data_IF_055666823969
#
_entry.id   IF_055666823969
#
_cell.length_a   1.000
_cell.length_b   1.000
_cell.length_c   1.000
_cell.angle_alpha   90.00
_cell.angle_beta   90.00
_cell.angle_gamma   90.00
#
_symmetry.space_group_name_H-M   'P 1'
#
loop_
_entity.id
_entity.type
_entity.pdbx_description
1 polymer ?
#
# COMPACT_ATOMS: atom_id res chain seq x y z
N UNK A 1 -60.23 -2.22 -42.36
CA UNK A 1 -61.15 -1.85 -41.59
C UNK A 1 -60.62 -2.30 -40.07
N UNK A 2 -58.86 -1.72 -40.13
CA UNK A 2 -57.69 -2.12 -39.11
C UNK A 2 -57.96 -1.44 -37.71
N UNK A 3 -57.92 -2.32 -36.98
CA UNK A 3 -57.61 -1.92 -35.81
C UNK A 3 -56.52 -1.23 -35.09
N UNK A 4 -56.20 -0.34 -35.22
CA UNK A 4 -55.57 0.41 -34.30
C UNK A 4 -55.16 0.79 -33.07
N UNK A 5 -54.22 -0.09 -32.89
CA UNK A 5 -53.52 -0.18 -31.28
C UNK A 5 -53.37 0.88 -30.43
N UNK A 6 -53.95 1.50 -29.79
CA UNK A 6 -53.15 2.96 -28.76
C UNK A 6 -52.60 2.74 -27.87
N UNK A 7 -51.12 2.79 -27.59
CA UNK A 7 -50.44 2.43 -26.36
C UNK A 7 -50.29 3.98 -26.15
N UNK A 8 -50.66 3.98 -24.34
CA UNK A 8 -50.61 5.05 -23.32
C UNK A 8 -49.03 4.32 -23.12
N UNK A 9 -48.65 5.56 -23.56
CA UNK A 9 -46.88 6.13 -22.96
C UNK A 9 -47.09 6.22 -20.95
N UNK A 10 -46.69 5.70 -20.28
CA UNK A 10 -46.36 5.73 -19.35
C UNK A 10 -45.34 6.91 -19.28
N UNK A 11 -46.06 7.95 -18.80
CA UNK A 11 -44.24 9.07 -18.11
C UNK A 11 -43.88 8.68 -17.23
N UNK A 12 -42.95 7.65 -16.94
CA UNK A 12 -42.37 7.79 -15.45
C UNK A 12 -41.78 8.79 -15.54
N UNK A 13 -41.91 9.84 -14.14
CA UNK A 13 -41.31 11.11 -14.00
C UNK A 13 -39.60 10.29 -13.29
N UNK A 14 -38.99 10.87 -14.38
CA UNK A 14 -37.51 11.07 -14.52
C UNK A 14 -36.57 11.74 -13.19
N UNK A 15 -36.90 11.36 -11.72
CA UNK A 15 -35.95 12.65 -10.95
C UNK A 15 -34.70 11.80 -10.92
N UNK A 16 -33.90 12.93 -11.22
CA UNK A 16 -32.30 12.43 -10.88
C UNK A 16 -32.55 12.55 -9.16
N UNK A 17 -32.43 11.46 -8.67
CA UNK A 17 -31.74 11.69 -7.22
C UNK A 17 -30.09 11.93 -7.37
N UNK A 18 -29.78 12.94 -7.30
CA UNK A 18 -28.36 13.18 -6.92
C UNK A 18 -28.51 12.94 -5.04
N UNK A 19 -27.46 12.18 -5.69
CA UNK A 19 -26.91 10.65 -4.44
C UNK A 19 -25.97 11.82 -4.14
N UNK A 20 -25.79 12.89 -3.59
CA UNK A 20 -25.47 13.44 -2.39
C UNK A 20 -24.49 12.54 -2.10
N UNK A 21 -22.66 13.14 -2.19
CA UNK A 21 -21.75 12.39 -1.75
C UNK A 21 -21.87 12.63 -0.19
N UNK A 22 -20.74 11.96 0.52
CA UNK A 22 -20.37 11.89 1.79
C UNK A 22 -19.93 13.56 2.49
N UNK A 23 -20.78 13.64 3.52
CA UNK A 23 -20.53 14.92 4.14
C UNK A 23 -19.59 14.79 5.53
N UNK A 24 -18.33 15.19 5.59
CA UNK A 24 -17.25 15.34 6.10
C UNK A 24 -16.74 16.58 6.98
N UNK A 25 -16.38 16.38 7.75
CA UNK A 25 -15.80 17.42 9.10
C UNK A 25 -14.55 16.77 9.85
N UNK A 26 -13.56 17.90 10.04
CA UNK A 26 -12.13 17.39 10.50
C UNK A 26 -11.79 18.29 11.69
N UNK A 27 -11.36 17.53 12.47
CA UNK A 27 -11.13 18.24 14.06
C UNK A 27 -9.86 17.73 14.52
N UNK A 28 -8.79 18.37 15.11
CA UNK A 28 -7.25 18.26 15.81
C UNK A 28 -6.58 18.34 14.39
N UNK A 29 -4.99 17.70 15.07
CA UNK A 29 -4.20 17.83 14.22
C UNK A 29 -3.02 17.37 14.84
N UNK A 30 -1.79 16.57 14.24
CA UNK A 30 -0.74 15.70 15.09
C UNK A 30 -1.55 14.88 15.90
N UNK A 31 -2.43 14.37 15.87
CA UNK A 31 -2.62 13.40 16.77
C UNK A 31 -2.40 11.57 16.50
N UNK A 32 -1.67 11.64 16.13
CA UNK A 32 -0.80 10.32 16.04
C UNK A 32 0.87 10.72 16.46
N UNK A 33 0.38 11.38 17.52
CA UNK A 33 1.23 11.90 19.26
C UNK A 33 1.73 10.07 19.94
N UNK A 34 0.85 8.93 19.82
CA UNK A 34 0.50 8.24 20.65
C UNK A 34 0.29 8.40 22.52
N UNK A 35 -0.37 9.38 22.51
CA UNK A 35 -1.41 10.20 23.60
C UNK A 35 -2.75 9.61 23.70
N UNK A 36 -3.46 9.34 24.92
CA UNK A 36 -4.71 9.63 24.88
C UNK A 36 -5.13 10.79 23.88
N UNK A 37 -6.29 10.68 23.11
CA UNK A 37 -7.32 11.57 22.80
C UNK A 37 -8.50 11.04 22.90
N UNK A 38 -9.40 11.93 23.47
CA UNK A 38 -11.21 11.70 22.89
C UNK A 38 -11.58 12.33 22.32
N UNK A 39 -12.61 11.22 21.26
CA UNK A 39 -13.05 12.31 20.18
C UNK A 39 -14.62 12.21 20.76
N UNK A 40 -15.46 13.27 20.48
CA UNK A 40 -16.81 13.22 20.70
C UNK A 40 -17.70 13.76 19.12
N UNK A 41 -18.25 12.98 18.83
CA UNK A 41 -19.43 13.04 18.23
C UNK A 41 -20.78 13.28 18.56
N UNK A 42 -21.22 14.23 17.92
CA UNK A 42 -22.82 14.73 18.09
C UNK A 42 -23.74 14.91 16.53
N UNK A 43 -24.68 13.97 16.37
CA UNK A 43 -25.14 14.42 15.15
C UNK A 43 -26.66 15.07 15.68
N UNK A 44 -27.44 15.67 15.12
CA UNK A 44 -28.98 15.88 15.51
C UNK A 44 -29.89 16.69 14.36
N UNK A 45 -30.33 15.52 13.41
CA UNK A 45 -30.83 15.48 12.33
C UNK A 45 -30.31 16.02 11.32
N UNK A 46 -29.96 17.64 10.37
CA UNK A 46 -28.70 17.71 9.53
C UNK A 46 -27.46 18.59 10.27
N UNK A 47 -27.43 18.30 11.16
CA UNK A 47 -26.05 19.29 12.25
C UNK A 47 -25.41 18.29 12.72
N UNK A 48 -24.10 18.31 12.48
CA UNK A 48 -22.74 17.56 13.08
C UNK A 48 -21.65 18.38 13.98
N UNK A 49 -21.14 18.12 15.12
CA UNK A 49 -20.41 18.75 15.67
C UNK A 49 -19.51 17.33 16.30
N UNK A 50 -17.86 18.13 15.91
CA UNK A 50 -17.10 16.74 16.45
C UNK A 50 -16.28 17.71 17.12
N UNK A 51 -15.83 17.08 18.32
CA UNK A 51 -14.36 17.43 19.24
C UNK A 51 -13.68 16.54 19.55
N UNK A 52 -12.04 16.97 19.55
CA UNK A 52 -11.36 15.91 20.03
C UNK A 52 -10.49 16.80 21.27
N UNK A 53 -10.40 16.03 22.01
CA UNK A 53 -10.12 16.39 23.07
C UNK A 53 -10.70 17.36 23.85
N UNK A 54 -10.08 18.70 24.17
CA UNK A 54 -10.72 20.24 24.69
C UNK A 54 -10.49 20.82 23.85
N UNK A 55 -10.46 20.53 22.32
CA UNK A 55 -10.03 21.59 21.53
C UNK A 55 -11.58 22.23 20.95
N UNK A 56 -11.30 23.32 20.20
CA UNK A 56 -12.70 24.29 20.12
C UNK A 56 -13.66 23.06 18.89
N UNK A 57 -15.12 23.06 19.39
CA UNK A 57 -15.53 22.09 18.40
C UNK A 57 -16.11 22.60 16.96
N UNK A 58 -15.82 21.76 15.81
CA UNK A 58 -16.23 21.98 14.73
C UNK A 58 -17.55 21.56 14.53
N UNK A 59 -18.15 22.74 13.96
CA UNK A 59 -19.70 22.31 13.42
C UNK A 59 -19.99 22.37 11.87
N UNK A 60 -20.49 21.39 11.62
CA UNK A 60 -21.38 21.30 10.10
C UNK A 60 -22.50 21.28 9.76
N UNK A 61 -22.91 21.59 8.84
CA UNK A 61 -24.47 21.22 8.12
C UNK A 61 -24.51 20.08 6.98
N UNK A 62 -25.36 18.64 7.06
CA UNK A 62 -25.65 17.85 5.94
C UNK A 62 -25.88 18.94 4.68
N UNK A 63 -25.93 18.99 3.73
CA UNK A 63 -26.78 19.05 2.19
C UNK A 63 -27.69 17.84 2.13
N UNK A 64 -29.30 18.39 2.36
CA UNK A 64 -30.12 17.55 1.31
C UNK A 64 -30.85 17.26 2.66
N UNK A 65 -32.31 16.61 2.61
CA UNK A 65 -32.95 16.12 3.14
C UNK A 65 -33.40 15.02 4.15
N UNK A 66 -31.98 14.08 3.67
CA UNK A 66 -32.01 12.91 4.33
C UNK A 66 -31.31 13.05 5.66
N UNK A 67 -31.82 13.05 6.87
CA UNK A 67 -30.71 12.54 8.21
C UNK A 67 -31.37 11.31 9.05
N UNK A 68 -32.24 10.43 8.16
CA UNK A 68 -31.64 9.07 8.92
C UNK A 68 -30.76 8.64 8.83
N UNK A 69 -30.08 8.05 9.49
CA UNK A 69 -29.06 6.85 9.76
C UNK A 69 -29.64 5.22 9.54
N UNK A 70 -28.54 4.59 8.89
CA UNK A 70 -29.08 2.86 8.77
C UNK A 70 -27.73 2.66 8.90
N UNK A 71 -27.97 1.30 10.01
CA UNK A 71 -26.60 0.58 10.34
C UNK A 71 -27.23 -0.36 11.66
N UNK A 72 -26.57 -1.46 11.49
CA UNK A 72 -26.70 -2.73 12.26
C UNK A 72 -25.45 -2.79 13.38
N UNK A 73 -23.95 -2.32 12.96
CA UNK A 73 -23.04 -2.88 14.34
C UNK A 73 -22.52 -1.46 14.18
N UNK A 74 -22.22 -1.00 15.57
CA UNK A 74 -20.65 -0.30 15.81
C UNK A 74 -19.62 -0.55 15.60
N UNK A 75 -18.75 -0.33 14.81
CA UNK A 75 -17.70 -1.68 14.45
C UNK A 75 -15.98 -0.47 14.99
N UNK A 76 -15.20 -0.63 15.80
CA UNK A 76 -14.21 -0.17 15.97
C UNK A 76 -12.95 -1.21 15.83
N UNK A 77 -12.04 -0.50 15.11
CA UNK A 77 -11.14 -1.06 14.63
C UNK A 77 -10.82 -1.61 12.95
N UNK A 78 -11.24 -2.85 12.97
CA UNK A 78 -11.08 -3.41 11.76
C UNK A 78 -12.69 -3.60 10.99
N UNK A 79 -13.23 -2.63 9.84
CA UNK A 79 -14.68 -2.74 9.16
C UNK A 79 -14.51 -3.91 8.85
N UNK A 80 -15.76 -4.80 9.32
CA UNK A 80 -16.08 -6.30 9.02
C UNK A 80 -17.21 -7.01 8.27
N UNK A 81 -18.28 -5.97 8.02
CA UNK A 81 -19.71 -6.23 7.88
C UNK A 81 -20.04 -5.51 6.58
N UNK A 82 -20.40 -5.87 6.04
CA UNK A 82 -21.11 -5.16 4.47
C UNK A 82 -22.53 -5.70 3.94
N UNK A 83 -23.03 -5.85 4.52
CA UNK A 83 -24.47 -6.92 4.63
C UNK A 83 -25.49 -5.93 5.20
N UNK A 84 -26.41 -5.69 4.07
CA UNK A 84 -27.82 -4.90 4.71
C UNK A 84 -29.17 -5.39 5.27
N UNK A 85 -29.46 -5.21 6.27
CA UNK A 85 -30.69 -5.27 6.86
C UNK A 85 -31.03 -3.53 7.49
N UNK A 86 -32.76 -3.21 7.93
CA UNK A 86 -32.99 -2.46 8.54
C UNK A 86 -32.63 -1.88 9.97
N UNK A 87 -32.08 -0.86 10.56
CA UNK A 87 -32.52 -0.51 11.97
C UNK A 87 -32.32 1.30 11.94
N UNK A 88 -33.39 1.80 12.05
CA UNK A 88 -33.33 3.40 12.01
C UNK A 88 -32.90 4.00 13.37
N UNK A 89 -32.26 4.85 13.13
CA UNK A 89 -31.40 5.95 14.48
C UNK A 89 -30.91 6.97 13.81
N UNK A 90 -30.63 7.91 14.73
CA UNK A 90 -29.53 8.93 14.59
C UNK A 90 -28.67 8.94 15.87
N UNK A 91 -27.42 9.56 15.91
CA UNK A 91 -26.56 9.78 16.70
C UNK A 91 -26.59 10.86 17.52
N UNK A 92 -27.68 10.80 18.83
CA UNK A 92 -27.44 11.86 19.66
C UNK A 92 -25.95 12.02 20.38
N UNK A 93 -25.03 11.24 20.45
CA UNK A 93 -23.94 11.22 21.19
C UNK A 93 -22.98 9.74 20.98
N UNK A 94 -21.87 9.87 20.69
CA UNK A 94 -21.29 9.09 20.93
C UNK A 94 -19.41 9.38 21.25
N UNK A 95 -18.76 8.97 22.10
CA UNK A 95 -17.57 9.22 22.35
C UNK A 95 -16.84 8.04 22.36
N UNK A 96 -15.79 8.22 21.61
CA UNK A 96 -14.67 7.22 21.44
C UNK A 96 -13.19 7.94 22.49
N UNK A 97 -12.78 7.07 23.46
CA UNK A 97 -11.74 7.21 24.25
C UNK A 97 -11.04 6.31 23.90
N UNK A 98 -9.54 6.53 22.72
CA UNK A 98 -8.59 5.99 21.98
C UNK A 98 -6.98 6.38 22.15
N UNK A 99 -6.52 5.62 22.92
CA UNK A 99 -4.75 6.01 22.61
C UNK A 99 -4.41 5.66 20.97
N UNK A 100 -4.52 6.76 20.31
CA UNK A 100 -3.71 7.37 19.05
C UNK A 100 -2.67 6.55 19.21
N UNK A 101 -2.07 5.24 19.73
CA UNK A 101 -0.49 5.05 19.78
C UNK A 101 -0.03 4.69 18.71
N UNK A 102 1.35 5.60 18.55
CA UNK A 102 2.46 4.48 17.95
C UNK A 102 2.86 3.30 18.10
N UNK A 103 1.91 2.52 18.32
CA UNK A 103 2.12 1.03 18.86
C UNK A 103 2.27 0.44 17.23
N UNK A 104 3.57 -0.06 16.53
CA UNK A 104 4.04 -0.86 15.47
C UNK A 104 2.75 -1.65 15.05
N UNK A 105 1.98 -1.39 14.62
CA UNK A 105 1.07 -2.55 14.43
C UNK A 105 1.04 -2.46 13.19
N UNK A 106 1.07 -3.85 12.64
CA UNK A 106 1.48 -4.53 11.82
C UNK A 106 0.00 -5.39 11.46
N UNK A 107 -0.49 -4.76 10.66
CA UNK A 107 -2.23 -4.55 10.23
C UNK A 107 -1.77 -6.33 9.07
N UNK A 108 -2.91 -7.24 8.84
CA UNK A 108 -2.78 -7.83 7.58
C UNK A 108 -1.86 -8.49 6.74
N UNK A 109 -0.43 -8.46 7.36
CA UNK A 109 0.52 -8.77 6.88
C UNK A 109 0.06 -9.73 5.99
N UNK A 110 1.01 -9.74 4.17
CA UNK A 110 0.68 -10.63 3.11
C UNK A 110 2.46 -10.68 2.49
N UNK A 111 2.73 -11.89 2.29
CA UNK A 111 3.64 -12.10 1.95
C UNK A 111 3.96 -12.60 0.58
N UNK A 112 4.68 -11.82 -0.35
CA UNK A 112 4.95 -11.74 -2.13
C UNK A 112 6.58 -13.63 -1.63
N UNK A 113 6.39 -14.41 -2.01
CA UNK A 113 7.33 -15.72 -1.81
C UNK A 113 8.70 -15.19 -3.33
N UNK A 114 8.13 -14.75 -4.31
CA UNK A 114 8.77 -15.09 -5.89
C UNK A 114 8.27 -13.72 -6.06
N UNK A 115 9.73 -13.24 -6.86
CA UNK A 115 9.90 -11.54 -7.68
C UNK A 115 8.86 -11.99 -8.49
N UNK A 116 8.31 -12.63 -8.77
CA UNK A 116 7.03 -13.54 -10.13
C UNK A 116 5.59 -12.91 -9.86
N UNK A 117 6.08 -12.99 -8.10
CA UNK A 117 4.41 -13.19 -7.82
C UNK A 117 3.96 -11.27 -7.52
N UNK A 118 2.54 -11.22 -7.58
CA UNK A 118 2.01 -9.81 -7.93
C UNK A 118 0.44 -10.26 -7.88
N UNK A 119 -0.29 -9.24 -7.18
CA UNK A 119 -1.69 -9.10 -7.13
C UNK A 119 -2.34 -7.87 -7.71
N UNK A 120 -3.78 -7.89 -8.62
CA UNK A 120 -3.85 -6.46 -9.27
C UNK A 120 -5.29 -6.26 -8.21
N UNK A 121 -5.53 -5.10 -8.27
CA UNK A 121 -6.55 -4.43 -7.56
C UNK A 121 -7.32 -3.57 -8.41
N UNK A 122 -8.30 -2.85 -8.07
CA UNK A 122 -9.31 -2.19 -8.88
C UNK A 122 -8.14 -0.45 -8.88
N UNK A 123 -8.55 0.41 -9.88
CA UNK A 123 -7.70 1.16 -10.10
C UNK A 123 -7.46 2.52 -8.87
N UNK A 124 -6.70 2.84 -8.50
CA UNK A 124 -6.11 3.53 -7.11
C UNK A 124 -6.50 4.59 -7.59
N UNK A 125 -7.63 5.48 -6.49
CA UNK A 125 -8.54 7.07 -6.68
C UNK A 125 -7.30 8.07 -5.66
N UNK A 126 -6.73 8.65 -6.80
CA UNK A 126 -5.56 9.71 -6.58
C UNK A 126 -5.68 10.69 -7.84
N UNK A 127 -6.93 11.35 -8.32
CA UNK A 127 -7.04 12.27 -8.61
C UNK A 127 -6.54 13.48 -8.65
N UNK A 128 -7.57 14.08 -7.36
CA UNK A 128 -7.02 15.58 -6.86
C UNK A 128 -5.91 15.71 -5.86
N UNK A 129 -5.47 14.40 -4.75
CA UNK A 129 -4.80 14.41 -3.75
C UNK A 129 -4.71 13.22 -3.43
N UNK A 130 -3.40 12.25 -2.83
CA UNK A 130 -3.37 11.13 -3.14
C UNK A 130 -2.86 10.89 -1.36
N UNK A 131 -3.15 9.76 -0.61
CA UNK A 131 -2.31 9.51 0.47
C UNK A 131 -2.12 7.50 0.89
N UNK A 132 -0.93 7.26 -0.08
CA UNK A 132 -0.73 5.73 0.11
C UNK A 132 -0.07 5.81 1.73
N UNK A 133 -0.54 4.75 2.51
CA UNK A 133 0.98 4.33 3.57
C UNK A 133 0.55 3.07 3.49
N UNK A 134 1.91 2.36 3.55
CA UNK A 134 2.18 0.62 3.77
C UNK A 134 3.43 0.31 4.17
N UNK A 135 3.67 -0.43 5.06
CA UNK A 135 4.49 -1.03 5.66
C UNK A 135 5.43 -2.57 4.57
N UNK A 136 6.23 -2.69 4.92
CA UNK A 136 7.45 -3.54 4.20
C UNK A 136 8.41 -4.29 4.67
N UNK A 137 8.48 -5.51 4.67
CA UNK A 137 9.83 -6.21 5.05
C UNK A 137 10.28 -7.00 4.01
N UNK A 138 11.32 -6.98 3.84
CA UNK A 138 12.59 -7.40 2.78
C UNK A 138 14.26 -7.61 3.00
N UNK A 139 14.46 -8.67 2.31
CA UNK A 139 16.12 -8.76 2.59
C UNK A 139 16.50 -8.48 0.63
N UNK A 140 15.48 -8.45 -0.79
CA UNK A 140 15.79 -7.92 -1.84
C UNK A 140 16.43 -6.71 -2.17
N UNK A 141 17.59 -6.26 -2.33
CA UNK A 141 17.44 -4.39 -2.48
C UNK A 141 17.10 -4.79 -3.81
N UNK A 142 16.02 -5.03 -4.85
CA UNK A 142 15.61 -4.44 -5.79
C UNK A 142 14.03 -5.01 -6.16
N UNK A 143 13.20 -4.39 -6.33
CA UNK A 143 11.89 -5.00 -6.96
C UNK A 143 10.72 -3.83 -7.04
N UNK A 144 10.10 -3.87 -7.88
CA UNK A 144 8.56 -3.26 -7.81
C UNK A 144 7.60 -3.83 -6.99
N UNK A 145 7.09 -2.89 -6.47
CA UNK A 145 6.38 -3.01 -5.10
C UNK A 145 4.64 -2.34 -5.27
N UNK A 146 4.25 -1.05 -6.08
CA UNK A 146 3.32 -0.81 -6.36
C UNK A 146 3.14 -0.11 -8.11
N UNK A 147 2.59 -0.40 -8.57
CA UNK A 147 2.25 0.31 -10.05
C UNK A 147 1.23 0.43 -10.48
N UNK A 148 0.66 1.75 -11.25
CA UNK A 148 -0.87 1.59 -11.82
C UNK A 148 -0.76 2.53 -13.03
N UNK A 149 -0.72 2.17 -14.36
CA UNK A 149 -0.75 3.34 -15.11
C UNK A 149 -1.65 4.06 -15.65
N UNK A 150 -1.86 4.61 -16.34
CA UNK A 150 -2.70 6.12 -16.40
C UNK A 150 -3.35 6.27 -17.87
N UNK A 151 -4.21 7.55 -18.22
CA UNK A 151 -4.18 7.74 -19.64
C UNK A 151 -2.89 8.42 -20.22
N UNK A 152 -2.71 8.60 -21.52
CA UNK A 152 -1.44 9.02 -22.12
C UNK A 152 0.03 8.33 -20.91
N UNK A 153 0.64 9.23 -20.65
CA UNK A 153 1.70 9.14 -19.95
C UNK A 153 1.59 9.05 -17.97
N UNK A 154 0.40 8.87 -17.80
CA UNK A 154 0.36 9.23 -16.42
C UNK A 154 0.35 7.80 -15.64
N UNK A 155 1.43 7.76 -14.21
CA UNK A 155 1.82 6.57 -14.03
C UNK A 155 1.79 6.98 -12.84
N UNK A 156 2.14 5.85 -11.57
CA UNK A 156 2.33 6.27 -10.49
C UNK A 156 3.00 4.68 -10.11
N UNK A 157 4.26 4.85 -9.79
CA UNK A 157 5.39 3.87 -9.20
C UNK A 157 5.95 3.94 -7.73
N UNK A 158 5.59 2.69 -7.06
CA UNK A 158 6.61 2.76 -5.85
C UNK A 158 8.00 1.33 -6.22
N UNK A 159 9.05 1.47 -5.90
CA UNK A 159 10.15 0.60 -6.51
C UNK A 159 10.82 0.34 -5.22
N UNK A 160 11.62 -0.50 -4.91
CA UNK A 160 12.96 -0.59 -4.22
C UNK A 160 14.11 -0.44 -5.64
N UNK A 161 15.34 0.25 -5.04
CA UNK A 161 16.50 -0.12 -5.62
C UNK A 161 17.68 0.16 -5.09
N UNK A 162 18.44 -0.86 -5.27
CA UNK A 162 19.63 -1.14 -4.16
C UNK A 162 19.61 -0.89 -2.91
N UNK A 163 18.10 -0.96 -2.49
CA UNK A 163 17.31 -1.79 -0.99
C UNK A 163 17.37 0.28 -0.63
N UNK A 164 17.08 1.67 -1.32
CA UNK A 164 16.32 2.28 -1.11
C UNK A 164 15.64 2.48 -1.94
N UNK A 165 14.11 3.44 -1.49
CA UNK A 165 12.60 3.55 -1.67
C UNK A 165 12.54 4.52 -3.22
N UNK A 166 12.55 4.30 -4.11
CA UNK A 166 11.63 5.11 -5.02
C UNK A 166 10.17 5.75 -5.12
N UNK A 167 10.48 6.86 -5.31
CA UNK A 167 8.63 6.81 -5.71
C UNK A 167 8.90 7.80 -7.49
N UNK A 168 7.94 7.20 -7.82
CA UNK A 168 8.20 8.02 -9.27
C UNK A 168 6.59 8.11 -9.84
N UNK A 169 6.28 9.12 -10.78
CA UNK A 169 5.24 9.91 -10.95
C UNK A 169 4.98 10.52 -12.44
N UNK A 170 4.22 10.21 -13.14
CA UNK A 170 4.39 11.50 -14.02
C UNK A 170 2.47 11.83 -14.00
N UNK A 171 2.28 12.67 -14.18
CA UNK A 171 0.97 13.09 -14.28
C UNK A 171 0.85 14.14 -15.10
N UNK A 172 1.38 13.88 -16.43
CA UNK A 172 1.38 14.69 -17.69
C UNK A 172 2.13 15.44 -18.12
N UNK A 173 3.70 16.02 -17.33
CA UNK A 173 3.98 17.26 -17.35
C UNK A 173 5.65 16.69 -17.17
N UNK A 174 5.45 15.46 -17.29
CA UNK A 174 7.03 14.24 -17.97
C UNK A 174 7.55 13.76 -16.27
N UNK A 175 7.76 12.50 -16.40
CA UNK A 175 8.28 11.73 -15.19
C UNK A 175 9.46 12.12 -14.21
N UNK A 176 8.91 12.31 -13.07
CA UNK A 176 9.91 12.62 -11.84
C UNK A 176 9.89 11.67 -10.74
N UNK A 177 11.45 11.68 -10.09
CA UNK A 177 11.55 11.07 -9.41
C UNK A 177 11.75 11.45 -7.84
N UNK A 178 11.47 10.66 -6.96
CA UNK A 178 11.62 10.98 -5.41
C UNK A 178 12.02 9.75 -4.80
N UNK A 179 13.63 10.04 -4.09
CA UNK A 179 14.21 8.79 -3.86
C UNK A 179 13.89 9.34 -1.81
N UNK A 180 13.06 8.61 -1.17
CA UNK A 180 13.34 8.22 0.15
C UNK A 180 14.23 8.29 0.79
N UNK A 181 14.31 9.53 2.20
CA UNK A 181 15.24 9.86 2.66
C UNK A 181 15.70 8.37 4.04
N UNK A 182 16.78 7.50 3.63
CA UNK A 182 17.17 6.20 5.06
C UNK A 182 18.75 6.58 4.87
N UNK A 183 19.55 6.66 5.98
CA UNK A 183 20.54 6.28 5.80
C UNK A 183 21.54 4.94 5.35
N UNK A 184 20.37 3.46 5.45
CA UNK A 184 20.86 2.52 5.20
C UNK A 184 19.95 2.21 4.34
N UNK A 185 20.32 1.21 3.32
CA UNK A 185 19.33 0.25 2.77
C UNK A 185 18.07 -0.62 3.63
N UNK A 186 17.00 -0.42 3.23
CA UNK A 186 15.61 -0.99 3.41
C UNK A 186 15.48 -2.22 3.67
N UNK A 187 16.38 -3.14 2.86
CA UNK A 187 16.47 -4.18 2.81
C UNK A 187 17.07 -5.23 3.92
N UNK A 188 16.99 -4.81 5.09
CA UNK A 188 17.35 -5.24 6.61
C UNK A 188 16.53 -6.01 7.38
N UNK A 189 15.40 -6.83 6.67
CA UNK A 189 14.37 -7.76 7.07
C UNK A 189 14.16 -7.40 8.35
N UNK A 190 13.84 -5.95 8.73
CA UNK A 190 13.09 -4.99 9.59
C UNK A 190 11.56 -4.13 8.74
N UNK A 191 10.58 -4.20 9.39
CA UNK A 191 9.59 -3.70 9.28
C UNK A 191 9.66 -2.13 9.11
N UNK A 192 9.84 -1.17 7.57
CA UNK A 192 9.63 0.11 7.71
C UNK A 192 8.47 0.80 7.11
N UNK A 193 8.11 1.83 7.85
CA UNK A 193 6.68 2.41 7.60
C UNK A 193 7.29 3.20 5.81
N UNK A 194 6.22 3.45 5.08
CA UNK A 194 6.34 4.25 4.41
C UNK A 194 4.77 5.20 3.87
N UNK A 195 4.85 6.27 4.08
CA UNK A 195 3.72 7.39 3.37
C UNK A 195 4.24 7.88 2.62
N UNK A 196 3.71 8.18 1.35
CA UNK A 196 3.80 8.55 0.12
C UNK A 196 2.57 9.75 0.03
N UNK A 197 2.34 11.28 -0.11
CA UNK A 197 1.04 11.70 -0.17
C UNK A 197 1.21 12.55 -1.37
N UNK A 198 0.39 13.02 -2.13
CA UNK A 198 0.33 14.59 -2.76
C UNK A 198 -0.91 15.27 -2.58
N UNK A 199 -0.71 16.85 -1.66
CA UNK A 199 -1.68 17.84 -1.53
C UNK A 199 -1.99 18.12 -2.75
N UNK A 200 -2.97 19.04 -3.00
CA UNK A 200 -3.65 19.96 -3.98
C UNK A 200 -2.89 20.57 -4.97
N UNK A 201 -1.58 21.28 -4.20
CA UNK A 201 -0.79 22.18 -4.24
C UNK A 201 0.43 21.41 -5.29
N UNK A 202 0.50 20.38 -5.55
CA UNK A 202 1.16 19.53 -5.71
C UNK A 202 2.17 19.27 -5.14
N UNK A 203 2.37 19.63 -3.27
CA UNK A 203 3.49 19.03 -2.56
C UNK A 203 3.34 17.34 -2.86
N UNK A 204 4.48 16.74 -3.02
CA UNK A 204 4.89 15.61 -2.79
C UNK A 204 5.35 15.26 -1.50
N UNK A 205 5.19 14.25 -1.17
CA UNK A 205 5.88 13.80 0.11
C UNK A 205 5.88 12.64 0.52
N UNK A 206 7.27 12.23 1.01
CA UNK A 206 7.95 10.69 0.79
C UNK A 206 8.20 10.74 2.36
N UNK A 207 7.71 10.01 3.21
CA UNK A 207 8.02 9.41 4.54
C UNK A 207 8.77 8.44 4.60
N UNK A 208 10.10 8.24 4.98
CA UNK A 208 10.45 6.37 5.15
C UNK A 208 10.62 6.33 6.79
N UNK A 209 10.07 5.48 7.63
CA UNK A 209 10.23 5.38 8.79
C UNK A 209 9.69 6.82 9.67
N UNK A 210 10.67 7.77 10.71
CA UNK A 210 10.77 9.08 10.51
C UNK A 210 11.23 10.35 10.10
N UNK A 211 11.70 9.77 8.96
CA UNK A 211 12.29 10.93 7.75
C UNK A 211 11.65 11.20 6.67
N UNK A 212 11.51 12.53 6.14
CA UNK A 212 10.72 12.95 5.51
C UNK A 212 11.57 13.87 4.18
N UNK A 213 11.02 13.59 3.17
CA UNK A 213 11.01 13.97 1.89
C UNK A 213 10.21 14.42 1.21
N UNK A 214 10.27 15.94 1.03
CA UNK A 214 8.92 16.58 0.11
C UNK A 214 9.88 17.01 -1.51
N UNK A 215 8.82 17.16 -2.15
CA UNK A 215 9.10 18.37 -3.93
C UNK A 215 7.67 18.62 -4.04
N UNK A 216 7.70 19.56 -4.79
CA UNK A 216 6.94 20.41 -5.07
C UNK A 216 7.27 19.96 -6.59
N UNK A 217 5.84 19.89 -7.32
CA UNK A 217 6.18 19.68 -8.72
C UNK A 217 4.91 20.67 -9.84
N UNK A 218 5.43 20.73 -10.77
CA UNK A 218 4.63 22.20 -11.51
C UNK A 218 4.50 21.57 -12.41
N UNK A 219 2.67 22.05 -13.11
CA UNK A 219 2.24 21.95 -14.22
C UNK A 219 1.00 21.48 -13.83
N UNK A 220 0.42 20.08 -14.33
CA UNK A 220 -0.76 19.16 -14.22
C UNK A 220 -0.77 19.15 -13.01
N UNK A 221 -2.41 19.12 -12.04
CA UNK A 221 -2.54 18.77 -10.89
C UNK A 221 -3.11 17.28 -10.47
N UNK A 222 -3.71 17.14 -11.95
CA UNK A 222 -4.55 15.39 -11.65
C UNK A 222 -3.45 14.99 -12.02
N UNK A 223 -4.26 13.47 -11.49
CA UNK A 223 -3.09 11.94 -11.99
C UNK A 223 -4.67 11.20 -12.50
N UNK A 224 -4.58 11.21 -13.48
CA UNK A 224 -5.41 10.65 -14.07
C UNK A 224 -5.41 8.67 -14.36
N UNK A 225 -5.66 8.17 -13.49
CA UNK A 225 -4.87 6.47 -13.31
C UNK A 225 -6.19 5.41 -14.43
N UNK A 226 -5.79 4.63 -14.85
CA UNK A 226 -6.87 3.75 -15.48
C UNK A 226 -6.07 2.08 -15.70
N UNK A 227 -6.76 1.48 -15.56
CA UNK A 227 -7.22 0.00 -16.06
C UNK A 227 -6.40 -0.50 -14.07
N UNK A 228 -6.04 -1.58 -13.66
CA UNK A 228 -5.42 -2.10 -12.23
C UNK A 228 -4.62 -1.20 -11.92
N UNK A 229 -4.67 -1.39 -10.59
CA UNK A 229 -3.20 -1.35 -9.62
C UNK A 229 -2.69 -2.55 -9.03
N UNK A 230 -1.41 -2.92 -9.75
CA UNK A 230 -0.58 -3.63 -9.34
C UNK A 230 0.01 -3.81 -8.11
N UNK A 231 0.21 -4.54 -7.16
CA UNK A 231 0.80 -4.63 -5.45
C UNK A 231 1.86 -5.75 -6.00
N UNK A 232 3.36 -5.87 -5.66
CA UNK A 232 4.37 -6.97 -5.40
C UNK A 232 4.79 -7.02 -6.64
N UNK A 233 4.54 -6.41 -7.73
CA UNK A 233 4.88 -6.84 -8.99
C UNK A 233 3.66 -6.75 -10.75
N UNK A 234 4.52 -7.05 -11.35
CA UNK A 234 3.79 -6.78 -13.10
C UNK A 234 3.96 -8.15 -13.93
N UNK A 235 3.12 -8.71 -14.84
CA UNK A 235 3.51 -9.31 -15.72
C UNK A 235 4.90 -9.48 -16.64
N UNK A 236 5.66 -10.41 -16.68
CA UNK A 236 6.93 -10.36 -17.64
C UNK A 236 7.21 -9.56 -18.53
N UNK A 237 5.57 -9.51 -19.23
CA UNK A 237 6.61 -8.58 -20.87
C UNK A 237 6.40 -7.60 -20.15
N UNK A 238 5.31 -6.57 -19.28
CA UNK A 238 5.29 -5.44 -18.82
C UNK A 238 6.31 -4.60 -18.18
N UNK A 239 7.50 -5.65 -17.76
CA UNK A 239 8.63 -4.98 -17.10
C UNK A 239 9.56 -4.79 -18.16
N UNK A 240 9.32 -4.40 -20.31
CA UNK A 240 9.48 -3.89 -20.50
C UNK A 240 9.07 -2.71 -20.93
N UNK A 241 7.82 -2.18 -20.68
CA UNK A 241 7.02 -1.59 -21.21
C UNK A 241 6.98 -0.23 -19.78
N UNK A 242 7.86 -0.59 -18.94
CA UNK A 242 7.35 0.55 -17.87
C UNK A 242 8.39 1.60 -18.33
N UNK A 243 7.88 2.88 -17.67
CA UNK A 243 8.55 4.20 -17.76
C UNK A 243 9.99 3.86 -17.39
N UNK A 244 10.57 4.99 -18.29
CA UNK A 244 12.46 4.86 -18.64
C UNK A 244 13.08 5.30 -16.98
N UNK A 245 12.28 5.68 -16.04
CA UNK A 245 12.64 6.18 -14.95
C UNK A 245 12.67 5.42 -14.36
N UNK A 246 11.84 4.23 -14.55
CA UNK A 246 11.46 2.94 -12.83
C UNK A 246 13.04 1.91 -13.72
N UNK A 247 13.30 1.49 -12.70
CA UNK A 247 14.58 0.82 -12.56
C UNK A 247 14.36 -0.73 -12.73
N UNK A 248 12.90 -1.46 -11.92
CA UNK A 248 12.82 -2.45 -11.89
C UNK A 248 12.82 -3.05 -12.86
N UNK A 249 13.04 -4.60 -12.80
CA UNK A 249 12.87 -5.87 -13.88
C UNK A 249 12.51 -6.65 -13.31
N UNK A 250 12.07 -6.59 -12.19
CA UNK A 250 11.76 -7.99 -11.18
C UNK A 250 10.44 -7.41 -10.37
N UNK A 251 9.52 -8.39 -9.64
CA UNK A 251 9.02 -8.11 -8.75
C UNK A 251 9.62 -8.07 -7.44
N UNK A 252 8.72 -7.11 -6.52
CA UNK A 252 9.13 -7.41 -4.69
C UNK A 252 8.83 -8.44 -4.78
N UNK A 253 9.70 -9.11 -3.52
CA UNK A 253 9.54 -10.15 -3.02
C UNK A 253 10.06 -9.61 -1.18
N UNK A 254 9.11 -10.28 -0.76
CA UNK A 254 9.44 -9.58 0.99
C UNK A 254 7.38 -9.75 1.11
N UNK A 255 7.50 -8.78 2.97
CA UNK A 255 5.93 -8.61 3.10
C UNK A 255 5.87 -7.11 3.02
N UNK A 256 4.51 -7.41 2.48
CA UNK A 256 3.31 -5.81 2.80
C UNK A 256 2.66 -6.02 3.77
N UNK A 257 2.49 -5.28 4.68
CA UNK A 257 1.23 -4.92 5.74
C UNK A 257 0.51 -3.19 5.85
N UNK A 258 -0.67 -3.41 6.50
CA UNK A 258 -0.92 -1.96 6.59
C UNK A 258 -1.27 -1.17 5.55
N UNK A 259 -1.58 -1.95 4.29
CA UNK A 259 -1.83 -1.22 3.05
C UNK A 259 -3.10 -0.18 3.38
N UNK A 260 -2.86 1.20 3.04
CA UNK A 260 -3.76 2.22 3.29
C UNK A 260 -3.66 2.86 1.29
N UNK A 261 -4.62 2.96 0.85
CA UNK A 261 -4.62 3.15 -0.83
C UNK A 261 -5.60 4.04 -0.49
N UNK A 262 -5.01 5.28 -0.17
CA UNK A 262 -6.16 6.79 -0.36
C UNK A 262 -7.50 6.46 0.36
N UNK A 263 -7.58 6.43 1.78
CA UNK A 263 -8.65 5.93 3.15
C UNK A 263 -9.00 4.54 2.76
N UNK A 264 -8.61 3.60 1.79
CA UNK A 264 -9.34 2.25 1.11
C UNK A 264 -8.08 1.12 1.82
N UNK A 265 -8.66 0.70 2.95
CA UNK A 265 -7.91 -0.59 2.98
C UNK A 265 -8.39 -1.99 2.67
N UNK A 266 -7.32 -2.49 2.20
CA UNK A 266 -8.27 -3.21 1.04
C UNK A 266 -7.21 -4.81 1.91
N UNK A 267 -8.35 -5.52 1.88
CA UNK A 267 -7.46 -7.32 2.06
C UNK A 267 -6.87 -7.69 0.99
N UNK A 268 -5.78 -7.87 0.69
CA UNK A 268 -4.96 -7.83 -0.68
C UNK A 268 -5.27 -8.81 -1.42
N UNK A 269 -5.58 -9.86 -0.17
CA UNK A 269 -5.76 -11.34 -0.97
C UNK A 269 -6.95 -11.33 -1.28
N UNK A 270 -8.08 -10.99 -0.80
CA UNK A 270 -9.95 -11.01 -0.61
C UNK A 270 -10.14 -10.14 -1.86
N UNK A 271 -9.94 -8.82 -2.13
CA UNK A 271 -10.29 -7.67 -2.84
C UNK A 271 -9.45 -7.64 -4.05
N UNK A 272 -8.71 -8.31 -4.42
CA UNK A 272 -7.38 -9.14 -5.48
C UNK A 272 -8.52 -9.25 -6.91
N UNK A 273 -8.23 -8.49 -7.66
CA UNK A 273 -9.25 -8.85 -9.11
C UNK A 273 -8.11 -10.26 -9.49
N UNK A 274 -7.07 -10.02 -9.31
CA UNK A 274 -6.16 -11.62 -9.85
C UNK A 274 -4.98 -11.35 -9.43
N UNK A 275 -4.46 -12.52 -8.64
CA UNK A 275 -3.64 -13.15 -7.67
C UNK A 275 -2.70 -14.19 -8.92
N UNK A 276 -1.61 -13.98 -8.94
CA UNK A 276 -0.33 -14.99 -10.18
C UNK A 276 0.84 -14.81 -8.85
N UNK A 277 1.19 -15.92 -9.24
CA UNK A 277 2.45 -16.63 -8.08
C UNK A 277 2.51 -17.17 -6.38
N UNK A 278 2.70 -17.08 -5.43
CA UNK A 278 2.76 -17.68 -4.34
C UNK A 278 2.79 -16.40 -3.15
N UNK A 279 1.46 -16.00 -2.99
CA UNK A 279 1.23 -15.56 -2.26
C UNK A 279 0.79 -15.57 -0.89
N UNK A 280 1.19 -15.35 0.28
CA UNK A 280 0.54 -16.26 1.32
C UNK A 280 0.28 -15.33 2.56
N UNK A 281 -0.97 -15.51 3.37
CA UNK A 281 -1.04 -14.75 4.77
C UNK A 281 0.18 -14.83 5.79
N UNK A 282 0.53 -13.69 6.34
CA UNK A 282 1.21 -13.53 7.31
C UNK A 282 2.77 -13.23 6.54
N UNK A 283 3.63 -12.90 8.03
CA UNK A 283 4.80 -12.37 7.50
C UNK A 283 5.82 -13.12 8.85
N UNK A 284 6.00 -14.64 8.33
CA UNK A 284 6.82 -15.57 9.31
C UNK A 284 8.70 -14.61 8.87
N UNK A 285 8.28 -14.30 7.96
CA UNK A 285 10.04 -13.63 7.65
C UNK A 285 10.81 -14.70 6.52
N UNK A 286 12.29 -15.28 6.00
CA UNK A 286 12.69 -15.80 5.03
C UNK A 286 12.04 -17.47 5.77
N UNK A 287 11.75 -18.43 4.56
CA UNK A 287 11.47 -19.95 5.17
C UNK A 287 12.61 -20.51 6.12
N UNK A 288 14.04 -19.91 6.27
CA UNK A 288 14.60 -20.51 6.77
C UNK A 288 15.71 -19.36 6.97
N UNK A 289 16.23 -19.08 8.65
CA UNK A 289 17.39 -18.11 8.99
C UNK A 289 18.54 -18.43 8.86
N UNK A 290 19.25 -17.67 8.84
CA UNK A 290 20.91 -18.30 9.25
C UNK A 290 21.26 -18.33 10.43
N UNK A 291 21.55 -19.59 11.06
CA UNK A 291 21.77 -20.32 12.11
C UNK A 291 23.52 -19.78 12.11
N UNK A 292 24.02 -20.31 13.43
CA UNK A 292 26.19 -20.69 13.37
C UNK A 292 26.15 -21.77 12.87
N UNK A 293 25.62 -22.59 12.26
CA UNK A 293 26.01 -23.89 11.79
C UNK A 293 25.20 -24.10 10.19
N UNK A 294 24.88 -22.96 10.05
CA UNK A 294 24.56 -22.98 8.43
C UNK A 294 25.41 -23.12 7.69
N UNK A 295 26.69 -22.40 7.72
CA UNK A 295 27.73 -22.78 6.85
C UNK A 295 28.48 -23.51 7.34
N UNK A 296 29.41 -23.85 6.92
CA UNK A 296 30.73 -24.84 7.44
C UNK A 296 32.04 -24.19 7.61
N UNK A 297 32.79 -24.17 7.73
CA UNK A 297 33.93 -24.31 7.62
C UNK A 297 34.54 -22.34 7.72
N UNK A 298 33.58 -21.31 8.67
CA UNK A 298 33.64 -20.51 8.65
C UNK A 298 33.20 -19.32 7.17
N UNK A 299 32.37 -20.12 6.74
CA UNK A 299 31.26 -19.64 5.70
C UNK A 299 31.04 -18.37 6.26
N UNK A 300 30.46 -17.46 5.28
CA UNK A 300 29.90 -16.13 5.89
C UNK A 300 27.95 -16.74 5.52
N UNK A 301 27.17 -16.81 6.44
CA UNK A 301 25.89 -17.09 6.58
C UNK A 301 25.53 -15.63 5.69
N UNK A 302 24.57 -15.79 4.51
CA UNK A 302 23.70 -14.49 3.81
C UNK A 302 22.36 -14.79 4.33
N UNK A 303 22.06 -14.08 4.83
CA UNK A 303 20.03 -14.20 4.46
C UNK A 303 19.70 -13.97 3.36
N UNK A 304 18.84 -14.38 2.50
CA UNK A 304 18.01 -14.11 1.77
C UNK A 304 16.21 -14.53 1.83
N UNK A 305 15.43 -14.42 1.11
CA UNK A 305 14.21 -14.31 1.57
C UNK A 305 13.76 -15.97 1.46
N UNK A 306 14.08 -16.73 0.42
CA UNK A 306 13.91 -18.15 0.12
C UNK A 306 14.57 -19.05 1.34
N UNK A 307 15.69 -18.52 1.91
CA UNK A 307 16.04 -19.11 2.42
C UNK A 307 17.58 -18.36 2.37
N UNK A 308 18.74 -19.27 2.62
CA UNK A 308 20.04 -18.25 2.85
C UNK A 308 21.56 -19.14 2.18
N UNK A 309 21.89 -17.84 2.02
CA UNK A 309 23.35 -18.59 1.16
C UNK A 309 24.62 -18.48 1.67
N UNK A 310 25.60 -18.98 1.35
CA UNK A 310 26.91 -19.01 2.46
C UNK A 310 28.22 -18.81 1.45
N UNK A 311 28.57 -17.60 1.63
CA UNK A 311 30.18 -16.84 0.73
C UNK A 311 31.19 -17.42 1.55
N UNK A 312 31.72 -18.53 0.82
CA UNK A 312 32.73 -19.37 0.75
C UNK A 312 34.05 -18.92 0.54
N UNK A 313 34.05 -17.61 -0.15
CA UNK A 313 35.44 -16.82 -0.94
C UNK A 313 36.57 -16.60 0.08
N UNK A 314 36.53 -17.00 1.31
CA UNK A 314 37.54 -16.63 2.54
C UNK A 314 37.54 -18.00 3.31
N UNK A 315 36.58 -19.35 2.12
CA UNK A 315 37.09 -20.34 2.87
C UNK A 315 38.21 -21.35 2.10
N UNK A 316 38.60 -22.71 2.05
CA UNK A 316 39.42 -23.56 1.30
C UNK A 316 38.54 -24.68 0.64
N UNK A 317 36.68 -24.40 1.18
CA UNK A 317 35.77 -24.91 0.35
C UNK A 317 34.80 -24.13 -0.22
N UNK A 318 34.47 -24.83 -1.59
CA UNK A 318 33.21 -24.21 -2.19
C UNK A 318 32.16 -25.11 -1.88
N UNK A 319 30.98 -24.99 -2.92
CA UNK A 319 29.58 -25.41 -2.83
C UNK A 319 28.62 -24.59 -2.19
N UNK A 320 27.50 -25.06 -1.81
CA UNK A 320 26.27 -23.84 -1.49
C UNK A 320 26.39 -23.55 0.35
N UNK A 321 27.10 -24.66 1.18
CA UNK A 321 27.17 -24.42 2.41
C UNK A 321 28.35 -24.80 2.35
N UNK A 322 29.52 -24.45 1.90
CA UNK A 322 31.29 -24.40 2.69
C UNK A 322 31.60 -25.63 2.98
N UNK A 323 30.81 -26.47 2.13
CA UNK A 323 31.73 -28.15 2.93
C UNK A 323 32.59 -28.70 1.70
N UNK A 324 32.45 -28.14 0.47
CA UNK A 324 32.86 -29.35 -0.91
C UNK A 324 34.24 -28.66 -1.10
N UNK A 325 34.85 -29.89 -1.09
CA UNK A 325 36.85 -30.23 -0.86
C UNK A 325 36.54 -28.87 -2.51
N UNK A 326 37.39 -27.95 -2.46
CA UNK A 326 37.47 -27.52 -4.02
C UNK A 326 38.94 -27.97 -4.55
N UNK A 327 38.47 -29.32 -5.66
CA UNK A 327 39.55 -29.81 -6.30
C UNK A 327 41.18 -29.17 -6.57
N UNK A 328 42.06 -28.53 -6.29
CA UNK A 328 42.84 -28.22 -6.51
C UNK A 328 42.78 -28.57 -8.13
N UNK A 329 43.30 -28.36 -8.96
CA UNK A 329 44.14 -29.12 -10.41
C UNK A 329 45.05 -29.60 -10.07
N UNK A 330 45.26 -30.72 -10.13
CA UNK A 330 46.52 -31.47 -9.86
C UNK A 330 47.26 -30.89 -11.50
N UNK A 331 48.26 -30.56 -11.50
CA UNK A 331 49.49 -30.13 -12.00
C UNK A 331 50.30 -30.83 -12.16
N UNK A 332 49.87 -32.72 -12.47
CA UNK A 332 50.85 -33.66 -12.19
C UNK A 332 51.49 -33.76 -13.49
N UNK A 333 52.72 -32.76 -13.65
CA UNK A 333 53.07 -33.14 -15.05
C UNK A 333 54.69 -33.55 -14.11
N UNK A 334 54.44 -35.51 -14.21
CA UNK A 334 55.90 -36.30 -14.27
C UNK A 334 55.83 -37.10 -15.41
N UNK A 335 56.95 -36.67 -15.99
CA UNK A 335 57.86 -37.40 -16.65
C UNK A 335 58.88 -37.36 -17.10
N UNK A 336 60.13 -37.94 -16.55
CA UNK A 336 60.96 -37.58 -16.19
C UNK A 336 62.06 -37.79 -17.93
#
# INVERSE_FOLDING_TARGET
MEEESSRVREDEPSFPVERKGPETIFAGQNLNDNEWHTVRVFRRGKSLKLTVDDLQPVEGQMAGDHTQLEFHNIETGIVTEKRFMAMNGDIDYCELNAMIGFKNIIADPVTFKSRSSYLALTTLQAYYSMHLFFQFKTTSSDGLILFNSGDGNDFIVVELVKGYLHYVSDLGNGAHLIKGNSNKPLNDNHWHNVMISRDTNNLHTVKIDTKITTQTTMGAKNLDLKGDLYIGGVAKETYKELPKLVHAKEGFQGCLASVDLNGRLPDLMSDALACVGQIERGCEGPSTTCQEDSCANQGVCLQQWEGFSCDCSMTSFGGPLCNDAIKAWRTQQEFN
#
